data_IF_308680689050
#
_entry.id   IF_308680689050
#
_cell.length_a   1.000
_cell.length_b   1.000
_cell.length_c   1.000
_cell.angle_alpha   90.00
_cell.angle_beta   90.00
_cell.angle_gamma   90.00
#
_symmetry.space_group_name_H-M   'P 1'
#
loop_
_entity.id
_entity.type
_entity.pdbx_description
1 polymer ?
#
# COMPACT_ATOMS: atom_id res chain seq x y z
N UNK A 1 27.91 -20.08 -8.05
CA UNK A 1 29.03 -19.98 -7.05
C UNK A 1 30.00 -19.57 -7.79
N UNK A 2 29.58 -18.01 -8.23
CA UNK A 2 30.84 -16.96 -8.70
C UNK A 2 30.93 -15.69 -8.43
N UNK A 3 29.67 -15.30 -7.33
CA UNK A 3 29.92 -13.74 -6.81
C UNK A 3 30.15 -13.21 -5.55
N UNK A 4 31.11 -14.34 -4.63
CA UNK A 4 31.92 -13.81 -3.74
C UNK A 4 33.21 -13.68 -3.94
N UNK A 5 34.15 -13.97 -4.58
CA UNK A 5 35.55 -13.47 -5.19
C UNK A 5 35.60 -12.55 -5.30
N UNK A 6 34.76 -11.81 -6.10
CA UNK A 6 35.03 -10.68 -6.74
C UNK A 6 34.72 -9.11 -6.02
N UNK A 7 33.50 -9.76 -4.78
CA UNK A 7 33.67 -8.52 -3.55
C UNK A 7 34.44 -8.04 -2.78
N UNK A 8 35.51 -9.00 -2.28
CA UNK A 8 36.45 -9.05 -1.33
C UNK A 8 37.59 -8.15 -2.55
N UNK A 9 38.13 -8.35 -3.52
CA UNK A 9 38.64 -7.44 -4.19
C UNK A 9 38.37 -6.17 -4.29
N UNK A 10 37.63 -6.16 -4.72
CA UNK A 10 36.69 -4.55 -4.31
C UNK A 10 37.30 -3.92 -3.38
N UNK A 11 36.88 -4.58 -1.78
CA UNK A 11 36.42 -4.32 -1.00
C UNK A 11 37.99 -3.86 -0.54
N UNK A 12 39.40 -4.35 -0.68
CA UNK A 12 40.89 -4.29 -1.12
C UNK A 12 41.37 -3.15 -1.61
N UNK A 13 40.70 -2.85 -2.93
CA UNK A 13 41.02 -1.68 -3.67
C UNK A 13 40.40 -0.26 -3.52
N UNK A 14 38.93 -0.65 -2.62
CA UNK A 14 38.24 0.80 -2.01
C UNK A 14 38.99 0.99 -0.74
N UNK A 15 39.91 0.20 0.14
CA UNK A 15 40.12 0.78 1.71
C UNK A 15 41.78 1.07 1.15
N UNK A 16 42.38 0.75 0.01
CA UNK A 16 43.43 1.51 -0.63
C UNK A 16 42.85 2.73 -0.84
N UNK A 17 42.30 3.01 -1.97
CA UNK A 17 41.66 4.35 -2.40
C UNK A 17 41.40 5.47 -0.90
N UNK A 18 40.78 4.80 -0.04
CA UNK A 18 40.15 5.80 1.18
C UNK A 18 41.59 6.04 2.21
N UNK A 19 42.84 5.39 2.01
CA UNK A 19 43.94 5.61 2.74
C UNK A 19 45.01 6.46 2.12
N UNK A 20 44.73 6.32 0.84
CA UNK A 20 45.55 7.42 0.14
C UNK A 20 44.79 8.64 -0.38
N UNK A 21 43.63 8.83 0.40
CA UNK A 21 42.90 10.39 0.16
C UNK A 21 43.34 11.14 1.49
N UNK A 22 43.77 10.25 2.95
CA UNK A 22 43.98 10.63 4.00
C UNK A 22 44.92 11.12 4.28
N UNK A 23 46.27 10.93 3.26
CA UNK A 23 47.69 11.70 3.57
C UNK A 23 48.40 12.46 2.86
N UNK A 24 47.09 13.88 2.22
CA UNK A 24 47.55 14.98 1.25
C UNK A 24 47.07 16.11 2.12
N UNK A 25 47.09 16.24 3.50
CA UNK A 25 46.53 17.38 4.03
C UNK A 25 47.50 17.28 5.33
N UNK A 26 49.11 17.34 5.25
CA UNK A 26 49.85 17.74 6.28
C UNK A 26 50.78 18.79 6.06
N UNK A 27 50.40 20.05 5.98
CA UNK A 27 51.48 21.34 5.67
C UNK A 27 50.71 22.16 5.95
N UNK A 28 50.46 23.21 6.82
CA UNK A 28 50.36 24.57 6.68
C UNK A 28 50.68 25.29 8.37
N UNK A 29 51.52 26.16 7.99
CA UNK A 29 51.86 27.00 9.88
C UNK A 29 50.70 27.37 9.82
N UNK A 30 50.53 27.77 11.80
CA UNK A 30 49.81 28.61 12.38
C UNK A 30 49.77 30.16 12.07
N UNK A 31 48.63 30.51 11.61
CA UNK A 31 48.63 32.18 11.88
C UNK A 31 48.28 32.63 13.15
N UNK A 32 49.01 33.99 13.76
CA UNK A 32 48.79 34.31 14.92
C UNK A 32 47.07 34.95 16.01
N UNK A 33 46.92 34.17 16.70
CA UNK A 33 45.36 34.66 17.99
C UNK A 33 44.77 35.87 17.05
N UNK A 34 43.86 36.06 16.53
CA UNK A 34 42.88 37.03 16.52
C UNK A 34 41.47 36.61 17.13
N UNK A 35 41.22 37.20 18.04
CA UNK A 35 39.64 37.14 18.80
C UNK A 35 38.37 36.97 18.16
N UNK A 36 37.54 35.71 18.37
CA UNK A 36 36.39 35.76 17.48
C UNK A 36 35.54 36.87 17.33
N UNK A 37 35.50 37.76 16.83
CA UNK A 37 34.06 39.00 15.81
C UNK A 37 32.76 37.33 15.70
N UNK A 38 32.01 37.14 16.35
CA UNK A 38 30.80 36.56 16.40
C UNK A 38 30.03 37.03 15.35
N UNK A 39 29.94 37.13 14.03
CA UNK A 39 29.01 37.74 12.90
C UNK A 39 28.35 37.04 12.87
N UNK A 40 27.19 37.56 14.23
CA UNK A 40 25.62 37.22 13.65
C UNK A 40 25.09 36.97 12.33
N UNK A 41 24.51 36.09 12.18
CA UNK A 41 23.91 36.00 11.10
C UNK A 41 22.95 36.25 10.91
N UNK A 42 22.55 37.48 10.93
CA UNK A 42 20.80 38.11 10.91
C UNK A 42 20.44 37.21 9.68
N UNK A 43 19.36 36.64 9.96
CA UNK A 43 18.71 35.46 8.88
C UNK A 43 17.55 36.43 8.44
N UNK A 44 18.01 36.81 7.35
CA UNK A 44 17.55 38.07 6.23
C UNK A 44 16.26 36.98 5.66
N UNK A 45 14.84 37.43 6.57
CA UNK A 45 13.85 36.05 5.94
C UNK A 45 13.26 36.94 4.27
N UNK A 46 14.33 36.19 3.83
CA UNK A 46 13.89 36.57 2.09
C UNK A 46 12.54 36.30 2.15
N UNK A 47 11.57 36.80 1.05
CA UNK A 47 10.34 36.28 0.83
C UNK A 47 10.42 35.43 -0.17
N UNK A 48 9.54 34.17 -0.01
CA UNK A 48 10.19 32.83 -1.05
C UNK A 48 9.60 32.95 -2.21
N UNK A 49 10.80 32.31 -3.13
CA UNK A 49 10.40 32.72 -4.38
C UNK A 49 9.62 31.52 -4.96
N UNK A 50 8.83 31.96 -6.05
CA UNK A 50 7.87 30.85 -7.04
C UNK A 50 8.45 29.86 -6.76
N UNK A 51 9.99 29.40 -7.12
CA UNK A 51 10.47 28.37 -7.19
C UNK A 51 10.66 27.53 -5.71
N UNK A 52 10.60 28.33 -4.76
CA UNK A 52 10.80 27.93 -3.39
C UNK A 52 9.38 27.11 -3.07
N UNK A 53 8.22 28.00 -3.18
CA UNK A 53 6.65 27.06 -3.27
C UNK A 53 6.26 26.17 -4.19
N UNK A 54 7.03 26.34 -5.08
CA UNK A 54 7.08 25.07 -6.38
C UNK A 54 8.02 24.32 -5.38
N UNK A 55 8.92 24.27 -5.49
CA UNK A 55 9.72 22.78 -4.40
C UNK A 55 9.31 22.80 -3.40
N UNK A 56 8.47 23.56 -2.55
CA UNK A 56 7.94 22.95 -1.28
C UNK A 56 6.53 21.96 -2.11
N UNK A 57 5.72 22.47 -2.13
CA UNK A 57 4.64 21.14 -3.17
C UNK A 57 5.27 20.30 -3.66
N UNK A 58 6.40 20.03 -4.27
CA UNK A 58 7.31 18.96 -5.03
C UNK A 58 7.31 18.08 -3.08
N UNK A 59 8.09 18.26 -2.37
CA UNK A 59 8.73 17.84 -0.84
C UNK A 59 7.60 17.29 -0.58
N UNK A 60 6.45 17.59 -0.71
CA UNK A 60 4.96 16.94 0.03
C UNK A 60 4.79 15.56 -0.84
N UNK A 61 5.02 15.78 -2.36
CA UNK A 61 4.53 14.15 -2.93
C UNK A 61 5.22 13.13 -2.69
N UNK A 62 5.84 13.26 -1.86
CA UNK A 62 6.65 12.08 -0.87
C UNK A 62 7.85 11.43 -2.75
N UNK A 63 8.44 10.11 -1.72
CA UNK A 63 9.31 9.39 -2.38
C UNK A 63 9.31 7.79 -1.97
N UNK A 64 10.12 7.09 -2.04
CA UNK A 64 10.14 5.79 -1.92
C UNK A 64 10.34 5.58 -0.55
N UNK A 65 10.89 6.46 -0.03
CA UNK A 65 10.93 6.28 1.87
C UNK A 65 10.17 7.21 2.56
N UNK A 66 9.38 7.99 2.30
CA UNK A 66 8.34 8.93 2.64
C UNK A 66 7.22 8.68 2.27
N UNK A 67 6.02 8.95 2.66
CA UNK A 67 4.55 8.96 2.57
C UNK A 67 4.33 10.10 1.68
N UNK A 68 3.59 10.61 0.89
CA UNK A 68 3.06 11.51 0.09
C UNK A 68 1.85 12.27 1.09
N UNK A 69 2.27 13.42 1.11
CA UNK A 69 1.26 14.38 1.79
C UNK A 69 0.48 15.20 0.72
N UNK A 70 -0.46 14.60 0.18
CA UNK A 70 -1.35 15.59 -0.84
C UNK A 70 -2.00 16.62 -0.77
N UNK A 71 -2.36 16.82 0.20
CA UNK A 71 -3.21 17.76 0.84
C UNK A 71 -2.01 19.01 0.92
N UNK A 72 -1.06 18.99 1.76
CA UNK A 72 0.16 20.21 1.93
C UNK A 72 0.55 20.21 0.52
N UNK A 73 0.95 19.47 -0.39
CA UNK A 73 1.49 19.64 -1.84
C UNK A 73 0.41 20.31 -2.73
N UNK A 74 -1.09 19.91 -2.76
CA UNK A 74 -2.09 20.74 -3.08
C UNK A 74 -1.90 22.23 -3.07
N UNK A 75 -2.02 22.26 -1.53
CA UNK A 75 -2.12 23.74 -0.92
C UNK A 75 -0.66 24.24 -1.13
N UNK A 76 0.20 24.03 -1.12
CA UNK A 76 1.73 24.47 -1.87
C UNK A 76 1.55 25.10 -3.08
N UNK A 77 0.84 24.23 -4.03
CA UNK A 77 0.82 24.38 -5.64
C UNK A 77 -0.27 25.48 -5.85
N UNK A 78 -1.66 25.64 -4.86
CA UNK A 78 -2.29 26.77 -4.85
C UNK A 78 -1.82 28.27 -4.63
N UNK A 79 -0.86 28.24 -3.26
CA UNK A 79 -0.09 29.13 -2.42
C UNK A 79 0.40 29.87 -3.98
N UNK A 80 1.64 29.08 -4.64
CA UNK A 80 1.54 29.36 -6.01
C UNK A 80 1.17 30.10 -6.94
N UNK A 81 -0.12 29.93 -7.19
CA UNK A 81 -0.79 30.09 -8.66
C UNK A 81 -1.75 31.76 -7.49
N UNK A 82 -1.69 31.91 -6.75
CA UNK A 82 -2.36 32.83 -5.61
C UNK A 82 -1.40 34.04 -5.78
N UNK A 83 -0.04 33.82 -5.13
CA UNK A 83 1.30 34.81 -4.69
C UNK A 83 1.58 35.05 -6.31
N UNK A 84 1.58 34.04 -7.21
CA UNK A 84 2.47 34.11 -8.50
C UNK A 84 1.68 34.01 -9.68
N UNK A 85 0.66 34.35 -9.84
CA UNK A 85 -0.07 34.58 -11.24
C UNK A 85 0.78 34.74 -12.41
N UNK A 86 2.04 34.83 -12.48
CA UNK A 86 2.91 35.11 -13.59
C UNK A 86 4.11 34.33 -13.74
N UNK A 87 3.74 33.36 -12.69
CA UNK A 87 5.10 32.36 -12.50
C UNK A 87 5.17 31.15 -13.89
N UNK A 88 6.27 31.23 -14.34
CA UNK A 88 6.69 29.92 -15.51
C UNK A 88 6.36 28.61 -14.71
N UNK A 89 5.85 28.37 -13.40
CA UNK A 89 5.39 27.31 -12.88
C UNK A 89 4.00 26.75 -12.72
N UNK A 90 3.61 28.13 -12.79
CA UNK A 90 1.85 28.17 -13.10
C UNK A 90 1.02 26.86 -13.79
N UNK A 91 1.55 26.49 -15.25
CA UNK A 91 0.89 26.11 -15.77
C UNK A 91 0.93 24.04 -14.98
N UNK A 92 2.48 23.84 -14.34
CA UNK A 92 2.78 22.56 -13.92
C UNK A 92 2.22 22.63 -12.55
N UNK A 93 1.68 23.80 -11.88
CA UNK A 93 1.10 23.85 -10.46
C UNK A 93 -0.47 23.33 -10.81
N UNK A 94 -0.85 23.16 -11.61
CA UNK A 94 -2.40 23.44 -11.81
C UNK A 94 -2.64 22.11 -12.46
N UNK A 95 -1.58 21.83 -13.57
CA UNK A 95 -1.96 20.27 -13.75
C UNK A 95 -1.64 19.51 -12.55
N UNK A 96 -0.29 19.69 -11.57
CA UNK A 96 0.03 18.53 -10.38
C UNK A 96 -1.33 18.81 -9.37
N UNK A 97 -2.05 19.86 -9.30
CA UNK A 97 -3.72 19.72 -8.63
C UNK A 97 -4.61 19.33 -8.82
N UNK A 98 -4.71 18.87 -10.55
CA UNK A 98 -5.36 18.12 -10.90
C UNK A 98 -5.64 16.83 -11.11
N UNK A 99 -3.78 16.35 -10.59
CA UNK A 99 -3.38 15.49 -10.64
C UNK A 99 -3.55 14.15 -9.49
N UNK A 100 -3.57 15.22 -8.51
CA UNK A 100 -3.54 15.11 -7.09
C UNK A 100 -5.15 14.95 -6.93
N UNK A 101 -6.09 15.33 -7.12
CA UNK A 101 -7.68 15.33 -7.27
C UNK A 101 -7.90 14.32 -7.95
N UNK A 102 -6.74 13.65 -9.06
CA UNK A 102 -7.45 12.83 -10.09
C UNK A 102 -7.17 11.09 -8.57
N UNK A 103 -6.09 11.28 -8.41
CA UNK A 103 -5.30 10.21 -7.59
C UNK A 103 -6.48 10.36 -6.18
N UNK A 104 -6.23 11.09 -5.64
CA UNK A 104 -7.28 10.91 -4.42
C UNK A 104 -8.45 9.90 -4.70
N UNK A 105 -9.33 11.29 -5.30
CA UNK A 105 -10.92 10.17 -5.97
C UNK A 105 -10.63 8.83 -6.72
N UNK A 106 -9.50 8.95 -7.17
CA UNK A 106 -9.64 6.47 -7.41
C UNK A 106 -8.95 6.57 -6.54
N UNK A 107 -8.07 6.97 -5.27
CA UNK A 107 -8.17 6.22 -3.98
C UNK A 107 -9.65 5.47 -3.19
N UNK A 108 -10.40 6.85 -3.19
CA UNK A 108 -11.54 7.16 -2.65
C UNK A 108 -12.53 5.74 -3.13
N UNK A 109 -12.56 6.04 -4.36
CA UNK A 109 -13.24 4.81 -5.07
C UNK A 109 -12.46 3.67 -4.46
N UNK A 110 -11.43 2.96 -4.99
CA UNK A 110 -10.68 2.05 -4.56
C UNK A 110 -10.95 1.11 -3.45
N UNK A 111 -11.00 2.34 -2.53
CA UNK A 111 -10.91 1.77 -0.99
C UNK A 111 -12.74 1.78 -0.74
N UNK A 112 -13.50 2.53 -1.53
CA UNK A 112 -15.01 1.96 -1.57
C UNK A 112 -15.70 0.73 -1.85
N UNK A 113 -14.99 0.19 -3.01
CA UNK A 113 -15.03 -1.24 -3.81
C UNK A 113 -14.23 -1.97 -2.44
N UNK A 114 -13.42 -2.05 -2.65
CA UNK A 114 -12.51 -2.78 -1.39
C UNK A 114 -13.54 -3.17 -0.08
N UNK A 115 -14.20 -2.46 0.55
CA UNK A 115 -14.78 -2.51 1.59
C UNK A 115 -16.06 -2.87 1.00
N UNK A 116 -16.69 -2.69 -0.03
CA UNK A 116 -18.29 -3.57 -0.93
C UNK A 116 -17.39 -5.05 -0.89
N UNK A 117 -16.55 -5.07 -1.90
CA UNK A 117 -15.94 -6.85 -1.88
C UNK A 117 -15.87 -7.90 -0.67
N UNK A 118 -14.85 -6.70 0.46
CA UNK A 118 -15.21 -7.30 1.66
C UNK A 118 -16.43 -7.89 2.09
N UNK A 119 -17.07 -6.98 2.38
CA UNK A 119 -18.61 -7.54 3.07
C UNK A 119 -19.90 -8.43 1.84
N UNK A 120 -19.24 -8.29 0.84
CA UNK A 120 -19.55 -9.50 -0.38
C UNK A 120 -19.37 -11.22 -0.17
N UNK A 121 -18.15 -10.87 0.07
CA UNK A 121 -17.32 -11.65 0.06
C UNK A 121 -17.38 -12.56 1.55
N UNK A 122 -17.50 -11.64 2.53
CA UNK A 122 -17.99 -12.46 3.87
C UNK A 122 -19.25 -13.14 4.16
N UNK A 123 -20.35 -12.18 3.48
CA UNK A 123 -21.82 -12.60 2.66
C UNK A 123 -21.78 -14.34 2.42
N UNK A 124 -20.87 -14.07 1.04
CA UNK A 124 -20.86 -15.02 0.66
C UNK A 124 -20.16 -16.73 1.16
N UNK A 125 -19.26 -16.65 2.16
CA UNK A 125 -19.21 -17.33 3.00
C UNK A 125 -20.48 -18.08 3.79
N UNK A 126 -21.04 -16.84 4.70
CA UNK A 126 -22.06 -17.19 5.51
C UNK A 126 -22.88 -18.24 4.29
N UNK A 127 -23.51 -17.86 3.16
CA UNK A 127 -24.56 -18.29 2.37
C UNK A 127 -23.56 -19.84 2.16
N UNK A 128 -22.37 -20.04 1.60
CA UNK A 128 -22.15 -21.19 1.23
C UNK A 128 -22.17 -22.18 2.28
N UNK A 129 -22.06 -21.51 3.86
CA UNK A 129 -21.92 -22.87 5.32
C UNK A 129 -23.04 -22.80 5.05
N UNK A 130 -24.35 -22.08 5.31
CA UNK A 130 -25.44 -22.51 5.15
C UNK A 130 -25.90 -23.44 3.77
N UNK A 131 -26.28 -23.59 2.58
CA UNK A 131 -26.29 -24.20 1.49
C UNK A 131 -25.30 -25.91 2.09
N UNK A 132 -24.26 -25.76 2.61
CA UNK A 132 -23.46 -26.90 3.08
C UNK A 132 -24.16 -27.71 4.18
N UNK A 133 -25.13 -27.07 5.15
CA UNK A 133 -25.57 -27.63 6.64
C UNK A 133 -27.31 -27.83 5.52
N UNK A 134 -27.52 -27.39 4.61
CA UNK A 134 -28.85 -27.85 4.22
C UNK A 134 -28.68 -29.00 3.38
N UNK A 135 -27.46 -28.98 2.71
CA UNK A 135 -26.92 -30.20 1.90
C UNK A 135 -26.67 -31.64 2.58
N UNK A 136 -26.27 -31.62 3.95
CA UNK A 136 -25.28 -32.70 4.40
C UNK A 136 -27.45 -32.97 5.28
N UNK A 137 -28.03 -32.00 5.48
CA UNK A 137 -29.52 -31.96 6.61
C UNK A 137 -30.11 -33.09 5.42
N UNK A 138 -30.31 -32.51 3.48
CA UNK A 138 -31.53 -33.25 2.77
C UNK A 138 -30.73 -34.61 2.77
N UNK A 139 -29.49 -35.07 2.72
CA UNK A 139 -28.70 -35.75 2.02
C UNK A 139 -29.31 -37.07 3.33
N UNK A 140 -28.97 -36.43 4.86
CA UNK A 140 -29.42 -37.42 5.81
C UNK A 140 -31.06 -37.85 6.10
N UNK A 141 -32.17 -36.98 5.23
CA UNK A 141 -32.93 -36.98 5.38
C UNK A 141 -34.01 -38.30 4.04
N UNK A 142 -33.07 -38.16 3.08
CA UNK A 142 -33.18 -38.85 1.88
C UNK A 142 -32.50 -40.33 1.95
N UNK A 143 -31.48 -40.44 2.84
CA UNK A 143 -31.06 -41.47 3.49
C UNK A 143 -32.19 -42.44 4.19
N UNK A 144 -32.93 -41.58 5.62
CA UNK A 144 -33.84 -42.25 6.62
C UNK A 144 -34.88 -42.30 5.66
N UNK A 145 -35.31 -41.86 4.19
CA UNK A 145 -36.58 -42.30 3.33
C UNK A 145 -36.38 -43.40 3.03
N UNK A 146 -35.09 -43.45 2.28
CA UNK A 146 -34.86 -44.93 1.97
C UNK A 146 -34.84 -45.80 2.31
N UNK A 147 -34.37 -45.84 3.88
CA UNK A 147 -34.90 -47.34 4.78
C UNK A 147 -35.93 -47.37 4.97
N UNK A 148 -36.73 -45.90 5.18
CA UNK A 148 -38.45 -46.39 5.45
C UNK A 148 -38.70 -47.02 3.95
N UNK A 149 -38.44 -46.94 2.90
CA UNK A 149 -39.20 -47.31 1.77
C UNK A 149 -38.65 -48.86 1.78
N UNK A 150 -37.36 -49.15 1.89
CA UNK A 150 -37.36 -50.55 2.47
C UNK A 150 -38.07 -51.48 3.12
N UNK A 151 -38.68 -50.50 4.23
CA UNK A 151 -39.21 -51.58 5.37
C UNK A 151 -40.68 -51.67 4.88
N UNK A 152 -41.47 -50.68 4.39
CA UNK A 152 -42.28 -50.61 3.82
C UNK A 152 -42.63 -52.08 2.87
N UNK A 153 -41.89 -51.64 1.79
CA UNK A 153 -41.67 -52.88 0.87
C UNK A 153 -41.69 -54.23 1.41
N UNK A 154 -40.85 -54.40 2.62
CA UNK A 154 -40.81 -55.80 3.45
C UNK A 154 -41.71 -56.31 4.16
N UNK A 155 -42.53 -54.97 4.71
CA UNK A 155 -43.81 -55.35 5.48
C UNK A 155 -45.07 -55.48 4.27
N UNK A 156 -44.98 -55.08 3.39
CA UNK A 156 -46.23 -55.27 1.98
C UNK A 156 -45.87 -56.99 1.42
N UNK A 157 -44.91 -57.45 1.34
CA UNK A 157 -44.10 -59.04 1.15
C UNK A 157 -45.11 -59.75 2.47
N UNK A 158 -44.49 -59.41 3.41
CA UNK A 158 -44.99 -60.03 4.65
C UNK A 158 -46.80 -60.07 4.64
N UNK A 159 -47.44 -59.27 4.21
CA UNK A 159 -48.98 -58.89 4.51
C UNK A 159 -49.23 -59.93 3.13
N UNK A 160 -48.54 -59.51 2.20
CA UNK A 160 -49.00 -60.40 0.66
C UNK A 160 -49.22 -61.82 1.14
N UNK A 161 -48.01 -62.17 2.21
CA UNK A 161 -47.65 -63.77 2.21
C UNK A 161 -49.07 -64.32 3.45
N UNK A 162 -49.14 -63.62 4.02
CA UNK A 162 -50.19 -63.74 5.53
C UNK A 162 -51.41 -63.77 4.46
N UNK A 163 -51.70 -63.02 3.50
CA UNK A 163 -53.23 -63.51 3.02
C UNK A 163 -53.32 -64.47 1.91
N UNK A 164 -52.29 -64.90 1.47
CA UNK A 164 -51.99 -66.11 0.76
C UNK A 164 -52.06 -67.05 1.54
N UNK A 165 -51.97 -67.15 2.48
CA UNK A 165 -52.09 -68.43 3.75
C UNK A 165 -53.43 -68.51 4.25
N UNK A 166 -54.30 -67.22 4.32
CA UNK A 166 -55.89 -67.25 4.76
C UNK A 166 -56.62 -67.41 3.92
N UNK A 167 -56.28 -68.08 2.60
CA UNK A 167 -56.95 -68.07 1.53
C UNK A 167 -56.59 -69.65 0.95
#
# INVERSE_FOLDING_TARGET
>A
MLNRKMWKTYHKYLAYVLVAFLAACASAPPPPAVSPKVIERSVVTRAPSDADIFNKGLSYLGNHEKAADYAKASEAFHELLITYPGSKWRKLSETMISLIDKLQSSEEKFRADKAKLLKENDQLKKDNKRLLEETVKFVQENEQLKKDIQLLKSLEVQLEKREKMLR
#
